data_IF_125795339003
#
_entry.id   IF_125795339003
#
_cell.length_a   1.000
_cell.length_b   1.000
_cell.length_c   1.000
_cell.angle_alpha   90.00
_cell.angle_beta   90.00
_cell.angle_gamma   90.00
#
_symmetry.space_group_name_H-M   'P 1'
#
loop_
_entity.id
_entity.type
_entity.pdbx_description
1 polymer ?
#
# COMPACT_ATOMS: atom_id res chain seq x y z
N UNK A 1 -40.70 -8.34 -27.22
CA UNK A 1 -40.34 -9.40 -27.42
C UNK A 1 -38.55 -9.18 -28.28
N UNK A 2 -37.70 -9.54 -28.06
CA UNK A 2 -36.26 -9.43 -28.46
C UNK A 2 -35.82 -10.54 -28.31
N UNK A 3 -35.10 -11.68 -28.82
CA UNK A 3 -34.32 -12.59 -29.06
C UNK A 3 -32.88 -12.53 -28.48
N UNK A 4 -32.36 -13.52 -28.10
CA UNK A 4 -31.38 -13.42 -27.50
C UNK A 4 -30.12 -13.88 -28.60
N UNK A 5 -29.02 -13.01 -28.76
CA UNK A 5 -27.95 -13.63 -29.86
C UNK A 5 -26.90 -14.52 -29.20
N UNK A 6 -26.61 -15.68 -29.83
CA UNK A 6 -25.91 -17.13 -29.28
C UNK A 6 -24.19 -16.75 -29.61
N UNK A 7 -24.01 -16.67 -28.71
CA UNK A 7 -22.30 -16.88 -28.68
C UNK A 7 -21.87 -18.12 -28.76
N UNK A 8 -20.99 -18.10 -30.23
CA UNK A 8 -20.14 -19.15 -31.49
C UNK A 8 -19.26 -19.90 -30.76
N UNK A 9 -19.02 -20.56 -30.10
CA UNK A 9 -18.27 -21.32 -29.96
C UNK A 9 -16.81 -21.85 -31.21
N UNK A 10 -15.96 -21.03 -31.25
CA UNK A 10 -15.08 -21.48 -32.15
C UNK A 10 -14.11 -22.30 -31.71
N UNK A 11 -13.97 -23.88 -32.18
CA UNK A 11 -13.10 -24.96 -32.29
C UNK A 11 -11.63 -24.60 -32.73
N UNK A 12 -10.96 -25.10 -31.82
CA UNK A 12 -9.67 -25.26 -32.31
C UNK A 12 -9.10 -26.37 -32.87
N UNK A 13 -8.64 -27.11 -34.11
CA UNK A 13 -8.10 -28.30 -34.52
C UNK A 13 -6.64 -27.93 -34.44
N UNK A 14 -6.07 -28.99 -33.65
CA UNK A 14 -5.17 -29.43 -33.12
C UNK A 14 -4.59 -30.87 -34.17
N UNK A 15 -3.95 -30.30 -35.28
CA UNK A 15 -3.37 -30.93 -36.45
C UNK A 15 -1.85 -31.48 -35.02
N UNK A 16 -1.56 -33.03 -35.08
CA UNK A 16 -0.59 -33.59 -34.57
C UNK A 16 0.43 -34.25 -35.73
N UNK A 17 1.43 -33.76 -35.99
CA UNK A 17 2.65 -34.10 -37.29
C UNK A 17 3.98 -35.00 -36.51
N UNK A 18 3.93 -36.20 -36.35
CA UNK A 18 5.24 -36.74 -35.68
C UNK A 18 6.15 -36.70 -37.08
N UNK A 19 7.53 -36.46 -36.50
CA UNK A 19 8.57 -37.03 -36.85
C UNK A 19 9.39 -37.15 -35.77
N UNK A 20 10.31 -38.65 -35.49
CA UNK A 20 11.37 -38.81 -35.13
C UNK A 20 12.59 -38.52 -35.68
N UNK A 21 13.92 -38.04 -34.94
CA UNK A 21 15.09 -38.21 -35.69
C UNK A 21 16.10 -37.98 -33.88
N UNK A 22 16.54 -39.50 -34.21
CA UNK A 22 17.64 -39.07 -32.83
C UNK A 22 19.03 -38.61 -33.12
N UNK A 23 19.26 -37.87 -32.58
CA UNK A 23 20.89 -37.46 -32.79
C UNK A 23 21.10 -37.30 -31.30
N UNK A 24 22.43 -37.63 -31.42
CA UNK A 24 23.78 -37.51 -30.14
C UNK A 24 23.92 -36.38 -29.42
N UNK A 25 23.86 -36.97 -27.70
CA UNK A 25 23.98 -35.58 -26.85
C UNK A 25 26.05 -35.35 -26.84
N UNK A 26 26.35 -34.17 -27.11
CA UNK A 26 27.63 -34.25 -26.28
C UNK A 26 27.08 -33.49 -24.67
N UNK A 27 27.80 -34.19 -23.83
CA UNK A 27 27.89 -33.73 -22.76
C UNK A 27 28.67 -32.52 -22.18
N UNK A 28 28.83 -31.65 -21.82
CA UNK A 28 29.90 -29.99 -21.85
C UNK A 28 28.88 -28.93 -21.49
N UNK A 29 29.11 -28.38 -19.81
CA UNK A 29 29.01 -27.15 -19.49
C UNK A 29 28.13 -26.72 -18.93
N UNK A 30 28.00 -26.84 -17.84
CA UNK A 30 26.88 -26.15 -16.83
C UNK A 30 27.14 -24.55 -17.08
N UNK A 31 26.77 -23.46 -17.68
CA UNK A 31 26.75 -22.35 -17.75
C UNK A 31 25.39 -21.93 -17.30
N UNK A 32 25.34 -21.14 -16.07
CA UNK A 32 24.71 -20.29 -15.92
C UNK A 32 23.44 -19.98 -16.21
N UNK A 33 22.14 -20.21 -15.18
CA UNK A 33 20.70 -20.01 -15.41
C UNK A 33 20.90 -18.78 -14.69
N UNK A 34 21.46 -17.54 -15.44
CA UNK A 34 20.72 -16.47 -15.19
C UNK A 34 19.19 -16.24 -15.87
N UNK A 35 18.75 -16.44 -14.77
CA UNK A 35 17.35 -16.12 -14.28
C UNK A 35 17.24 -14.93 -14.51
N UNK A 36 16.88 -14.30 -15.90
CA UNK A 36 16.57 -13.04 -16.41
C UNK A 36 14.88 -13.18 -16.04
N UNK A 37 14.61 -12.62 -14.93
CA UNK A 37 13.45 -12.36 -13.85
C UNK A 37 12.80 -10.96 -14.96
N UNK A 38 11.78 -11.91 -16.20
CA UNK A 38 11.00 -11.41 -16.96
C UNK A 38 10.39 -10.15 -16.00
N UNK A 39 10.89 -8.97 -16.49
CA UNK A 39 10.05 -7.92 -16.34
C UNK A 39 8.27 -7.67 -16.45
N UNK A 40 7.89 -8.15 -16.04
CA UNK A 40 6.58 -8.52 -15.65
C UNK A 40 5.90 -7.23 -15.94
N UNK A 41 5.11 -7.20 -17.00
CA UNK A 41 3.97 -6.10 -17.46
C UNK A 41 3.69 -5.63 -16.16
N UNK A 42 3.76 -4.29 -15.73
CA UNK A 42 4.13 -3.13 -14.71
C UNK A 42 2.55 -3.06 -14.70
N UNK A 43 2.13 -3.57 -13.57
CA UNK A 43 0.79 -3.51 -13.15
C UNK A 43 0.42 -2.30 -12.12
N UNK A 44 -0.66 -1.30 -12.76
CA UNK A 44 -0.76 -0.39 -11.99
C UNK A 44 -1.36 -0.44 -10.53
N UNK A 45 -1.42 0.04 -9.89
CA UNK A 45 -0.94 -0.38 -8.41
C UNK A 45 -2.04 0.55 -7.56
N UNK A 46 -2.85 0.03 -7.30
CA UNK A 46 -3.69 1.24 -5.69
C UNK A 46 -2.56 1.03 -4.71
N UNK A 47 -2.47 2.17 -4.13
CA UNK A 47 -1.61 2.26 -2.81
C UNK A 47 -2.02 3.67 -1.98
N UNK A 48 -1.76 3.74 -0.62
CA UNK A 48 -2.87 4.66 0.15
C UNK A 48 -1.33 5.74 -0.19
N UNK A 49 -2.07 7.25 -0.38
CA UNK A 49 -0.94 8.40 0.01
C UNK A 49 -1.74 9.64 0.63
N UNK A 50 -1.08 9.50 1.94
CA UNK A 50 -1.12 10.82 2.78
C UNK A 50 -0.88 12.62 2.52
N UNK A 51 -2.05 13.21 2.55
CA UNK A 51 -1.11 14.61 2.38
C UNK A 51 -1.10 15.00 3.74
N UNK A 52 -0.38 15.66 4.04
CA UNK A 52 0.30 16.73 5.53
C UNK A 52 0.36 18.46 5.51
N UNK A 53 -0.54 18.68 6.38
CA UNK A 53 0.20 20.30 6.57
C UNK A 53 1.32 20.37 7.47
N UNK A 54 2.43 20.34 7.11
CA UNK A 54 3.95 20.39 7.29
C UNK A 54 4.36 19.41 8.59
N UNK A 55 3.33 18.54 8.62
CA UNK A 55 3.34 17.54 9.76
C UNK A 55 3.75 15.95 9.18
N UNK A 56 3.76 15.70 8.02
CA UNK A 56 4.35 14.78 7.34
C UNK A 56 5.36 13.79 8.19
N UNK A 57 6.23 14.38 8.55
CA UNK A 57 7.52 13.47 9.15
C UNK A 57 7.25 12.77 10.28
N UNK A 58 6.56 13.91 11.13
CA UNK A 58 6.47 13.34 12.54
C UNK A 58 5.06 12.10 12.21
N UNK A 59 4.20 12.18 11.70
CA UNK A 59 3.27 11.35 11.09
C UNK A 59 4.37 10.15 10.87
N UNK A 60 4.98 9.88 9.65
CA UNK A 60 5.38 8.47 9.15
C UNK A 60 6.32 8.48 9.80
N UNK A 61 6.86 8.52 11.21
CA UNK A 61 8.19 8.55 12.39
C UNK A 61 7.04 7.91 12.87
N UNK A 62 6.21 8.23 13.59
CA UNK A 62 4.50 7.68 14.80
C UNK A 62 4.06 6.58 13.55
N UNK A 63 3.87 6.66 12.67
CA UNK A 63 3.46 5.24 11.98
C UNK A 63 4.49 4.19 11.86
N UNK A 64 5.91 4.75 11.56
CA UNK A 64 6.74 3.82 11.71
C UNK A 64 7.21 2.86 13.34
N UNK A 65 6.88 3.80 14.37
CA UNK A 65 6.28 3.24 15.67
C UNK A 65 5.69 2.42 16.07
N UNK A 66 4.62 2.50 14.94
CA UNK A 66 3.03 1.65 15.16
C UNK A 66 3.71 0.00 15.01
N UNK A 67 4.08 0.63 13.38
CA UNK A 67 3.79 -0.54 12.43
C UNK A 67 5.40 -1.87 12.51
N UNK A 68 6.23 -1.15 13.08
CA UNK A 68 7.97 -0.93 12.59
C UNK A 68 8.28 -0.73 11.24
N UNK A 69 9.29 -1.39 10.70
CA UNK A 69 9.40 -1.74 8.72
C UNK A 69 10.38 -0.33 8.76
N UNK A 70 10.29 -0.55 7.03
CA UNK A 70 11.72 0.68 6.85
C UNK A 70 10.85 2.11 6.21
N UNK A 71 11.10 2.94 6.82
CA UNK A 71 10.94 4.47 6.53
C UNK A 71 11.76 5.07 5.53
N UNK A 72 11.46 5.84 4.43
CA UNK A 72 12.16 6.14 3.51
C UNK A 72 11.58 7.83 3.58
N UNK A 73 12.52 8.77 3.62
CA UNK A 73 11.75 10.16 3.37
C UNK A 73 12.63 11.37 2.89
N UNK A 74 12.33 11.77 2.02
CA UNK A 74 12.85 13.00 1.18
C UNK A 74 12.52 14.43 1.15
N UNK A 75 13.16 15.62 1.57
CA UNK A 75 13.10 16.71 1.90
C UNK A 75 13.18 17.32 0.43
N UNK A 76 12.19 18.85 0.14
CA UNK A 76 12.46 19.52 -1.10
C UNK A 76 13.83 19.62 -1.10
N UNK A 77 14.52 20.15 -0.21
CA UNK A 77 16.42 20.29 -0.55
C UNK A 77 16.71 19.17 -0.98
N UNK A 78 16.52 18.26 -0.43
CA UNK A 78 17.30 16.85 -0.97
C UNK A 78 17.16 16.15 -2.15
N UNK A 79 16.22 16.93 -2.81
CA UNK A 79 15.57 16.71 -4.12
C UNK A 79 16.09 17.36 -5.22
N UNK A 80 15.73 17.03 -6.27
CA UNK A 80 15.51 17.30 -7.89
C UNK A 80 14.51 18.77 -7.83
N UNK A 81 13.85 18.95 -7.02
CA UNK A 81 13.26 20.33 -6.95
C UNK A 81 13.13 20.99 -6.30
N UNK A 82 14.63 20.47 -5.55
CA UNK A 82 15.06 22.47 -4.68
C UNK A 82 15.02 23.57 -5.03
N UNK A 83 15.36 23.93 -6.46
CA UNK A 83 15.47 25.18 -7.42
C UNK A 83 14.46 25.25 -7.68
N UNK A 84 12.86 24.40 -7.83
CA UNK A 84 11.97 25.28 -8.07
C UNK A 84 11.05 25.44 -7.25
N UNK A 85 10.92 25.05 -6.10
CA UNK A 85 10.45 25.31 -4.78
C UNK A 85 11.29 26.31 -4.26
N UNK A 86 10.09 27.40 -3.57
CA UNK A 86 10.61 28.39 -2.40
C UNK A 86 11.11 27.61 -1.60
N UNK A 87 11.87 29.05 -1.10
CA UNK A 87 12.81 28.84 0.68
C UNK A 87 12.16 28.33 1.48
N UNK A 88 10.79 28.40 1.88
CA UNK A 88 9.65 27.95 2.78
C UNK A 88 9.49 26.93 2.59
N UNK A 89 9.26 26.31 1.52
CA UNK A 89 9.25 24.66 1.33
C UNK A 89 10.16 24.27 1.58
N UNK A 90 11.78 24.47 1.69
CA UNK A 90 12.74 23.66 1.26
C UNK A 90 12.74 22.41 2.53
N UNK A 91 12.53 22.69 3.64
CA UNK A 91 12.46 21.57 4.73
C UNK A 91 11.20 20.90 4.68
N UNK A 92 10.27 21.05 3.83
CA UNK A 92 9.22 20.19 4.08
C UNK A 92 9.20 18.97 3.12
N UNK A 93 8.43 17.78 3.89
CA UNK A 93 8.64 16.16 2.60
C UNK A 93 8.09 16.47 1.82
N UNK A 94 8.93 16.24 0.92
CA UNK A 94 8.61 16.31 -1.07
C UNK A 94 8.04 14.29 -1.10
N UNK A 95 8.60 13.24 0.02
CA UNK A 95 8.06 12.26 -0.27
C UNK A 95 8.47 11.23 0.85
N UNK A 96 7.65 10.35 1.02
CA UNK A 96 7.70 9.33 2.31
C UNK A 96 6.88 8.41 2.07
N UNK A 97 7.90 6.99 2.20
CA UNK A 97 6.97 5.71 2.14
C UNK A 97 7.50 5.18 3.50
N UNK A 98 6.69 4.27 3.99
CA UNK A 98 6.32 3.23 5.05
C UNK A 98 6.13 1.99 4.57
N UNK A 99 6.91 0.91 4.60
CA UNK A 99 7.02 -0.60 4.36
C UNK A 99 7.03 -1.76 5.58
N UNK A 100 5.99 -1.99 6.04
CA UNK A 100 5.83 -2.89 6.86
C UNK A 100 5.05 -4.27 6.57
N UNK A 101 5.57 -5.26 6.36
CA UNK A 101 4.92 -6.48 5.56
C UNK A 101 4.03 -5.92 4.91
N UNK A 102 2.69 -5.89 4.32
CA UNK A 102 1.33 -5.44 3.51
C UNK A 102 0.96 -4.10 4.25
N UNK A 103 1.50 -3.70 4.70
CA UNK A 103 1.42 -2.05 4.75
C UNK A 103 2.55 -1.20 4.04
N UNK A 104 2.10 -0.78 3.44
CA UNK A 104 2.29 0.14 2.37
C UNK A 104 2.06 1.66 2.76
N UNK A 105 2.19 2.37 2.33
CA UNK A 105 1.72 4.33 3.42
C UNK A 105 2.76 5.11 2.53
N UNK A 106 2.64 6.14 1.37
CA UNK A 106 3.50 6.92 0.71
C UNK A 106 2.61 8.53 1.38
N UNK A 107 3.11 9.46 1.42
CA UNK A 107 2.84 10.60 1.63
C UNK A 107 4.13 11.46 1.59
N UNK A 108 3.51 12.82 1.68
CA UNK A 108 3.64 13.69 1.32
C UNK A 108 3.49 15.12 2.57
N UNK A 109 3.98 16.22 2.37
CA UNK A 109 3.36 17.64 3.08
C UNK A 109 2.72 18.18 1.67
N UNK A 110 1.71 18.86 2.08
CA UNK A 110 1.24 19.82 1.12
C UNK A 110 2.02 21.29 0.68
N UNK A 111 1.99 20.79 -0.53
CA UNK A 111 2.92 21.64 -1.45
C UNK A 111 2.67 22.82 -1.93
N UNK A 112 0.85 22.95 -1.90
CA UNK A 112 0.40 23.73 -3.18
C UNK A 112 0.26 24.97 -2.11
N UNK A 113 0.74 25.78 -1.75
CA UNK A 113 0.24 27.17 -0.96
C UNK A 113 -0.45 28.04 -1.12
N UNK A 114 -1.10 27.99 -2.46
CA UNK A 114 -1.96 28.71 -3.11
C UNK A 114 -3.75 27.91 -2.75
N UNK A 115 -3.52 26.90 -1.86
CA UNK A 115 -4.91 26.03 -2.18
C UNK A 115 -4.91 25.47 -0.39
N UNK A 116 -6.14 25.81 -0.16
CA UNK A 116 -5.90 24.94 1.03
C UNK A 116 -6.02 23.07 1.05
N UNK A 117 -5.67 23.05 1.95
CA UNK A 117 -5.48 21.28 2.24
C UNK A 117 -7.01 20.98 3.16
N UNK A 118 -7.52 20.52 2.46
CA UNK A 118 -9.07 20.08 3.09
C UNK A 118 -8.97 18.92 3.34
N UNK A 119 -9.51 18.48 5.02
CA UNK A 119 -9.57 16.74 5.21
C UNK A 119 -11.12 16.20 5.39
N UNK A 120 -11.82 15.46 4.77
CA UNK A 120 -12.93 14.67 4.69
C UNK A 120 -12.77 13.61 5.57
N UNK A 121 -13.90 13.11 5.90
CA UNK A 121 -14.42 11.87 6.67
C UNK A 121 -14.85 11.15 6.11
N UNK A 122 -14.57 10.69 4.42
CA UNK A 122 -15.16 9.78 3.38
C UNK A 122 -14.17 8.72 3.26
N UNK A 123 -13.06 8.65 3.74
CA UNK A 123 -12.05 7.69 3.60
C UNK A 123 -11.57 7.32 4.64
N UNK A 124 -11.47 6.38 4.38
CA UNK A 124 -10.70 6.10 6.15
C UNK A 124 -9.23 4.57 5.69
N UNK A 125 -8.21 4.55 6.15
CA UNK A 125 -7.23 3.47 6.26
C UNK A 125 -7.90 2.21 7.42
N UNK A 126 -7.88 1.32 6.78
CA UNK A 126 -8.64 0.01 7.23
C UNK A 126 -7.51 -0.87 7.33
N UNK A 127 -7.64 -1.77 8.67
CA UNK A 127 -6.58 -2.56 9.05
C UNK A 127 -7.65 -3.43 9.53
N UNK A 128 -7.62 -4.81 8.95
CA UNK A 128 -8.28 -6.03 8.71
C UNK A 128 -7.21 -7.43 8.87
N UNK A 129 -8.02 -7.97 9.69
CA UNK A 129 -7.55 -9.58 9.88
C UNK A 129 -6.54 -9.36 11.12
N UNK A 130 -5.17 -10.59 11.06
CA UNK A 130 -4.18 -10.69 12.14
C UNK A 130 -5.15 -11.28 12.97
N UNK A 131 -4.14 -11.56 14.20
CA UNK A 131 -4.82 -11.69 15.68
C UNK A 131 -5.20 -10.57 16.54
N UNK A 132 -6.28 -10.78 17.10
CA UNK A 132 -6.81 -10.44 18.07
C UNK A 132 -6.11 -9.45 19.02
N UNK A 133 -4.97 -10.22 19.37
CA UNK A 133 -3.66 -9.38 20.45
C UNK A 133 -3.39 -8.06 19.55
N UNK A 134 -3.01 -8.70 18.41
CA UNK A 134 -1.72 -7.92 17.53
C UNK A 134 -2.83 -6.76 17.03
N UNK A 135 -3.82 -7.02 16.49
CA UNK A 135 -4.79 -5.51 16.38
C UNK A 135 -5.72 -4.93 17.36
N UNK A 136 -4.90 -5.05 18.92
CA UNK A 136 -5.62 -4.60 19.89
C UNK A 136 -4.12 -3.63 20.51
N UNK A 137 -2.96 -4.10 20.23
CA UNK A 137 -1.66 -3.63 20.47
C UNK A 137 -1.49 -2.27 19.71
N UNK A 138 -2.26 -2.76 18.17
CA UNK A 138 -2.11 -1.84 17.25
C UNK A 138 -2.82 -0.45 17.26
N UNK A 139 -4.38 -0.81 17.84
CA UNK A 139 -5.65 0.14 18.05
C UNK A 139 -4.98 1.14 19.17
N UNK A 140 -4.09 0.75 20.07
CA UNK A 140 -3.71 0.84 22.00
C UNK A 140 -2.44 1.74 20.84
N UNK A 141 -1.75 1.58 20.30
CA UNK A 141 -0.46 2.23 19.73
C UNK A 141 -1.07 3.79 19.28
N UNK A 142 -2.10 3.68 17.87
CA UNK A 142 -2.43 4.52 17.15
C UNK A 142 -3.95 5.24 17.93
N UNK A 143 -4.42 4.91 18.72
CA UNK A 143 -5.24 5.39 20.14
C UNK A 143 -4.15 6.55 20.74
N UNK A 144 -2.67 7.04 20.56
CA UNK A 144 -1.75 7.86 21.62
C UNK A 144 -2.13 9.31 20.79
N UNK A 145 -3.00 9.87 21.82
CA UNK A 145 -3.09 11.44 21.35
C UNK A 145 -4.21 11.46 20.29
N UNK A 146 -4.93 10.36 20.04
CA UNK A 146 -5.81 10.17 18.97
C UNK A 146 -7.75 10.44 19.73
N UNK A 147 -8.70 10.34 18.93
CA UNK A 147 -9.97 10.80 18.70
C UNK A 147 -10.37 9.12 18.51
N UNK A 148 -10.94 8.77 20.10
CA UNK A 148 -11.66 7.47 19.50
C UNK A 148 -12.52 7.44 19.28
N UNK A 149 -12.80 7.40 18.28
CA UNK A 149 -14.75 7.26 17.35
C UNK A 149 -15.88 6.04 17.78
N UNK A 150 -15.36 5.06 17.90
CA UNK A 150 -15.76 3.49 18.14
C UNK A 150 -14.42 3.01 18.91
N UNK A 151 -14.72 2.81 20.47
CA UNK A 151 -14.04 1.68 21.18
C UNK A 151 -13.88 0.43 20.46
N UNK A 152 -12.70 -0.12 20.12
CA UNK A 152 -12.50 -1.61 19.91
C UNK A 152 -13.24 -2.59 20.84
N UNK A 153 -14.12 -3.06 20.52
CA UNK A 153 -14.67 -4.19 20.97
C UNK A 153 -15.41 -5.43 20.15
N UNK A 154 -15.86 -6.46 20.86
CA UNK A 154 -16.46 -7.04 20.29
C UNK A 154 -17.78 -6.54 19.55
N UNK A 155 -17.94 -7.26 18.37
CA UNK A 155 -19.48 -6.98 17.84
C UNK A 155 -19.75 -7.97 16.96
N UNK A 156 -21.57 -8.42 16.31
CA UNK A 156 -22.02 -9.60 15.90
C UNK A 156 -21.08 -10.28 14.53
N UNK A 157 -20.40 -9.30 14.10
CA UNK A 157 -19.71 -9.45 12.91
C UNK A 157 -18.13 -9.71 13.56
N UNK A 158 -17.68 -10.04 14.55
CA UNK A 158 -16.40 -9.49 14.99
C UNK A 158 -15.66 -8.65 15.82
N UNK A 159 -14.51 -8.47 16.36
CA UNK A 159 -14.20 -7.17 16.90
C UNK A 159 -14.02 -5.92 15.67
N UNK A 160 -14.44 -5.03 16.05
CA UNK A 160 -14.61 -3.61 15.50
C UNK A 160 -13.74 -2.42 16.23
N UNK A 161 -12.98 -1.57 15.67
CA UNK A 161 -12.97 -0.10 16.16
C UNK A 161 -12.56 1.02 15.21
N UNK A 162 -12.76 2.22 15.91
CA UNK A 162 -12.33 3.28 15.05
C UNK A 162 -11.82 4.26 15.61
N UNK A 163 -10.93 5.72 14.93
CA UNK A 163 -10.38 6.73 15.46
C UNK A 163 -9.69 7.01 14.84
N UNK A 164 -9.58 8.67 15.11
CA UNK A 164 -8.36 9.75 13.68
C UNK A 164 -7.73 10.02 15.02
N UNK A 165 -6.64 9.50 14.26
CA UNK A 165 -4.97 9.95 15.11
C UNK A 165 -4.85 11.50 14.91
N UNK A 166 -3.46 11.21 15.96
CA UNK A 166 -3.50 12.87 16.40
C UNK A 166 -2.89 13.63 15.10
N UNK A 167 -2.95 13.31 14.23
CA UNK A 167 -3.21 13.89 12.75
C UNK A 167 -3.68 14.00 12.01
N UNK A 168 -4.70 13.59 12.51
CA UNK A 168 -6.49 13.39 12.13
C UNK A 168 -6.52 12.76 10.82
N UNK A 169 -5.71 11.77 10.66
CA UNK A 169 -5.78 10.28 9.62
C UNK A 169 -7.21 9.24 10.36
N UNK A 170 -8.10 8.73 9.18
CA UNK A 170 -9.02 7.91 9.76
C UNK A 170 -8.90 6.27 9.96
N UNK A 171 -8.39 6.29 10.93
CA UNK A 171 -8.48 4.53 10.78
C UNK A 171 -9.68 3.77 11.79
N UNK A 172 -10.05 2.62 10.59
CA UNK A 172 -10.51 1.10 10.99
C UNK A 172 -9.99 0.84 11.19
N UNK A 173 -10.27 -0.56 12.33
CA UNK A 173 -9.70 -2.02 13.09
C UNK A 173 -11.02 -2.98 12.96
N UNK A 174 -10.56 -3.93 12.33
CA UNK A 174 -11.56 -5.27 12.19
C UNK A 174 -10.74 -6.76 11.81
N UNK A 175 -11.37 -7.78 12.95
CA UNK A 175 -10.41 -8.72 12.69
C UNK A 175 -12.23 -10.00 13.31
N UNK A 176 -12.20 -11.14 12.28
CA UNK A 176 -12.91 -12.39 13.29
C UNK A 176 -12.43 -12.59 14.07
N UNK A 177 -10.89 -12.73 14.08
CA UNK A 177 -10.01 -13.83 15.45
C UNK A 177 -10.67 -13.58 16.30
N UNK A 178 -11.34 -15.05 17.24
CA UNK A 178 -11.48 -14.69 18.78
C UNK A 178 -10.61 -14.69 19.66
N UNK A 179 -10.76 -14.51 20.89
CA UNK A 179 -9.74 -14.52 21.95
C UNK A 179 -9.72 -15.51 22.46
#
# INVERSE_FOLDING_TARGET
MLQPTEFSRRQFVITAVSTAALAAVPVGSIADANTQKEKGDAMTTLTTYLLFDGTCRQAMEFYQSCFGGELALTKVKDSAAKDRMPAFQQDKVLNARLRSGDVDISASDWLRPAQTLVRGNTVCLFLSGGTLRDLKALFEKLSEGAEVTDPLQEQFFGTYGALNDRFGVRWMFHTDAKA
#
